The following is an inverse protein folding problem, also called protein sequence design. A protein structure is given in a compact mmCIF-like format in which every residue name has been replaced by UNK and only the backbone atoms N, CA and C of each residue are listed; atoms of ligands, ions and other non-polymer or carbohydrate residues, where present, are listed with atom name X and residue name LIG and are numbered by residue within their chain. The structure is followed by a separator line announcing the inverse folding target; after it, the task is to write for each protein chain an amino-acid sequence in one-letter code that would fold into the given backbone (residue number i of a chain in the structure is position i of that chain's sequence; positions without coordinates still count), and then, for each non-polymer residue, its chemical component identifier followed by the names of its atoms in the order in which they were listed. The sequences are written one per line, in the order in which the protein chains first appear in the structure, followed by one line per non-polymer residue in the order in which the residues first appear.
data_IF_573328696771
#
_entry.id   IF_573328696771
#
_cell.length_a   1.000
_cell.length_b   1.000
_cell.length_c   1.000
_cell.angle_alpha   90.00
_cell.angle_beta   90.00
_cell.angle_gamma   90.00
#
_symmetry.space_group_name_H-M   'P 1'
#
loop_
_entity.id
_entity.type
_entity.pdbx_description
1 polymer ?
#
# COMPACT_ATOMS: atom_id res chain seq x y z
N UNK A 1 -8.73 24.11 4.25
CA UNK A 1 -8.05 23.26 4.65
C UNK A 1 -9.12 22.14 5.25
N UNK A 2 -10.30 22.97 5.95
CA UNK A 2 -11.07 21.59 6.28
C UNK A 2 -11.86 20.82 5.05
N UNK A 3 -12.36 21.37 4.19
CA UNK A 3 -13.14 21.02 2.93
C UNK A 3 -12.33 19.82 2.42
N UNK A 4 -10.92 19.70 2.14
CA UNK A 4 -9.41 18.64 1.81
C UNK A 4 -10.35 17.20 2.80
N UNK A 5 -10.15 17.57 3.71
CA UNK A 5 -10.09 16.44 5.44
C UNK A 5 -11.58 16.10 4.63
N UNK A 6 -12.67 16.56 4.83
CA UNK A 6 -13.80 16.02 4.85
C UNK A 6 -13.83 15.33 3.38
N UNK A 7 -13.32 15.83 1.76
CA UNK A 7 -13.79 15.09 0.43
C UNK A 7 -12.63 13.39 0.90
N UNK A 8 -11.52 13.81 1.76
CA UNK A 8 -11.30 11.71 2.10
C UNK A 8 -11.87 11.49 2.94
N UNK A 9 -12.37 11.97 4.16
CA UNK A 9 -13.05 11.50 4.87
C UNK A 9 -14.45 10.81 4.02
N UNK A 10 -15.09 11.27 3.15
CA UNK A 10 -16.09 11.04 2.35
C UNK A 10 -15.97 9.60 1.63
N UNK A 11 -14.75 9.76 0.90
CA UNK A 11 -14.15 8.74 0.10
C UNK A 11 -13.99 7.36 0.87
N UNK A 12 -13.65 7.57 2.30
CA UNK A 12 -13.18 6.48 2.85
C UNK A 12 -14.25 5.71 4.09
N UNK A 13 -15.44 6.83 3.44
CA UNK A 13 -17.02 6.06 4.23
C UNK A 13 -17.13 6.56 5.62
N UNK A 14 -16.39 7.60 6.04
CA UNK A 14 -15.91 8.27 7.30
C UNK A 14 -17.02 9.44 7.84
N UNK A 15 -17.67 9.35 9.16
CA UNK A 15 -18.13 10.98 9.69
C UNK A 15 -17.71 12.16 9.56
N UNK A 16 -16.53 11.89 10.09
CA UNK A 16 -15.46 12.33 10.83
C UNK A 16 -13.83 12.29 10.81
N UNK A 17 -13.20 13.15 10.94
CA UNK A 17 -11.31 13.09 11.72
C UNK A 17 -11.67 11.37 12.42
N UNK A 18 -10.96 10.33 11.59
CA UNK A 18 -10.91 9.37 12.56
C UNK A 18 -9.88 9.24 13.08
N UNK A 19 -9.79 8.78 14.40
CA UNK A 19 -8.91 7.78 15.15
C UNK A 19 -7.94 6.93 14.03
N UNK A 20 -6.38 6.75 14.08
CA UNK A 20 -5.64 5.94 13.07
C UNK A 20 -5.87 4.77 13.13
N UNK A 21 -6.82 3.69 14.07
CA UNK A 21 -7.81 2.46 14.21
C UNK A 21 -8.78 2.25 13.22
N UNK A 22 -9.62 3.18 13.08
CA UNK A 22 -10.54 3.73 12.83
C UNK A 22 -10.24 3.93 11.18
N UNK A 23 -9.45 4.67 10.96
CA UNK A 23 -8.95 4.98 9.21
C UNK A 23 -8.36 3.85 8.82
N UNK A 24 -7.40 2.68 9.50
CA UNK A 24 -6.99 1.52 8.62
C UNK A 24 -8.04 0.50 8.62
N UNK A 25 -8.81 0.36 9.47
CA UNK A 25 -10.73 -0.31 9.56
C UNK A 25 -11.34 -0.12 8.16
N UNK A 26 -11.19 0.96 8.01
CA UNK A 26 -12.01 1.42 6.79
C UNK A 26 -11.63 1.27 5.81
N UNK A 27 -10.16 1.90 5.47
CA UNK A 27 -9.82 1.41 4.06
C UNK A 27 -9.28 -0.08 4.02
N UNK A 28 -8.95 -0.94 5.46
CA UNK A 28 -8.73 -2.42 4.59
C UNK A 28 -10.31 -2.78 4.01
N UNK A 29 -11.68 -1.95 4.68
CA UNK A 29 -12.82 -2.85 3.97
C UNK A 29 -13.25 -2.42 2.76
N UNK A 30 -12.80 -0.99 2.47
CA UNK A 30 -13.08 -0.70 1.00
C UNK A 30 -12.17 -1.38 -0.04
N UNK A 31 -10.62 -1.63 0.39
CA UNK A 31 -9.90 -2.46 -0.56
C UNK A 31 -10.09 -3.59 -0.57
N UNK A 32 -10.45 -4.28 0.30
CA UNK A 32 -11.66 -5.75 0.01
C UNK A 32 -12.53 -5.98 -0.81
N UNK A 33 -13.13 -4.22 -0.99
CA UNK A 33 -14.54 -4.64 -1.46
C UNK A 33 -13.89 -3.75 -3.26
N UNK A 34 -13.11 -2.74 -3.32
CA UNK A 34 -12.94 -2.55 -4.82
C UNK A 34 -11.46 -2.72 -5.15
N UNK A 35 -11.07 -4.29 -4.84
CA UNK A 35 -9.90 -4.62 -5.29
C UNK A 35 -9.83 -4.97 -6.77
N UNK A 36 -9.58 -4.55 -7.45
CA UNK A 36 -9.48 -4.76 -8.82
C UNK A 36 -9.70 -6.01 -9.20
N UNK A 37 -9.13 -7.29 -9.01
CA UNK A 37 -9.02 -8.90 -8.89
C UNK A 37 -10.08 -9.19 -8.81
N UNK A 38 -10.95 -8.72 -8.19
CA UNK A 38 -12.47 -9.36 -7.74
C UNK A 38 -13.13 -9.20 -8.66
N UNK A 39 -12.84 -8.55 -9.94
CA UNK A 39 -13.56 -7.87 -11.12
C UNK A 39 -12.74 -8.64 -12.40
N UNK A 40 -11.83 -9.61 -12.32
CA UNK A 40 -11.33 -10.33 -13.60
C UNK A 40 -11.90 -10.44 -14.25
N UNK A 41 -13.36 -10.72 -14.20
CA UNK A 41 -13.92 -11.30 -15.31
C UNK A 41 -15.07 -9.67 -16.26
N UNK A 42 -14.75 -8.84 -15.72
CA UNK A 42 -15.39 -7.51 -16.35
C UNK A 42 -14.49 -6.43 -16.02
N UNK A 43 -13.92 -6.48 -17.23
CA UNK A 43 -12.55 -5.00 -17.96
C UNK A 43 -13.57 -3.83 -17.15
N UNK A 44 -14.57 -3.69 -17.46
CA UNK A 44 -15.03 -2.13 -17.02
C UNK A 44 -15.68 -1.97 -15.50
N UNK A 45 -15.78 -2.84 -14.85
CA UNK A 45 -15.93 -3.33 -13.61
C UNK A 45 -14.69 -3.04 -12.50
N UNK A 46 -13.59 -4.18 -13.17
CA UNK A 46 -12.01 -3.94 -13.00
C UNK A 46 -11.38 -2.60 -13.06
N UNK A 47 -11.31 -1.68 -14.36
CA UNK A 47 -10.97 -0.42 -14.45
C UNK A 47 -12.01 0.42 -13.29
N UNK A 48 -13.17 0.04 -13.32
CA UNK A 48 -14.03 1.25 -11.86
C UNK A 48 -12.99 1.04 -10.31
N UNK A 49 -13.00 -0.46 -10.21
CA UNK A 49 -12.55 -0.53 -8.94
C UNK A 49 -11.03 -0.33 -8.87
N UNK A 50 -10.46 -0.47 -10.00
CA UNK A 50 -9.13 0.24 -10.03
C UNK A 50 -8.85 1.80 -9.72
N UNK A 51 -9.95 2.58 -10.32
CA UNK A 51 -10.09 3.82 -10.13
C UNK A 51 -10.59 4.50 -8.56
N UNK A 52 -11.36 3.37 -8.10
CA UNK A 52 -11.62 3.88 -6.33
C UNK A 52 -11.06 3.41 -5.86
N UNK A 53 -10.08 2.54 -6.03
CA UNK A 53 -8.96 1.84 -5.07
C UNK A 53 -8.12 3.24 -4.82
N UNK A 54 -7.63 3.33 -6.04
CA UNK A 54 -6.44 4.61 -6.13
C UNK A 54 -6.75 5.69 -5.13
N UNK A 55 -8.27 6.70 -5.38
CA UNK A 55 -8.98 7.67 -4.39
C UNK A 55 -9.18 7.26 -3.09
N UNK A 56 -9.20 5.84 -2.67
CA UNK A 56 -9.27 5.28 -1.65
C UNK A 56 -7.75 5.32 -1.15
N UNK A 57 -6.87 4.88 -1.43
CA UNK A 57 -5.28 4.63 -1.28
C UNK A 57 -4.73 6.61 -0.80
N UNK A 58 -5.19 7.94 -2.27
CA UNK A 58 -4.67 9.16 -2.12
C UNK A 58 -5.25 9.45 -0.76
N UNK A 59 -6.56 9.13 -0.11
CA UNK A 59 -7.29 9.61 0.96
C UNK A 59 -6.49 9.16 1.67
N UNK A 60 -6.68 8.11 2.14
CA UNK A 60 -5.91 7.31 3.65
C UNK A 60 -4.65 7.47 4.15
N UNK A 61 -3.56 7.56 2.46
CA UNK A 61 -3.06 8.57 2.63
C UNK A 61 -2.47 10.13 3.44
N UNK A 62 -3.34 11.02 2.55
CA UNK A 62 -3.44 12.27 3.32
C UNK A 62 -4.02 12.40 4.58
N UNK A 63 -5.15 11.64 5.04
CA UNK A 63 -6.04 11.06 6.55
C UNK A 63 -4.53 10.66 7.40
N UNK A 64 -3.46 10.27 7.05
CA UNK A 64 -3.11 9.54 7.87
C UNK A 64 -1.34 10.66 8.10
N UNK A 65 -1.51 11.05 7.72
CA UNK A 65 -0.27 12.82 8.01
C UNK A 65 -1.36 13.22 8.92
N UNK A 66 -2.62 14.35 8.28
CA UNK A 66 -3.66 14.58 9.26
C UNK A 66 -3.54 14.44 10.68
N UNK A 67 -3.53 12.66 11.00
CA UNK A 67 -3.84 12.32 12.30
C UNK A 67 -2.93 12.20 12.95
N UNK A 68 -1.60 12.20 12.34
CA UNK A 68 -0.41 11.80 12.99
C UNK A 68 0.07 13.12 13.27
N UNK A 69 -0.37 14.04 12.77
CA UNK A 69 0.13 15.48 12.84
C UNK A 69 -0.32 16.16 14.73
N UNK A 70 -1.48 15.60 14.72
CA UNK A 70 -2.38 15.42 16.03
C UNK A 70 -1.68 15.10 17.42
N UNK A 71 -0.46 14.38 17.42
CA UNK A 71 0.02 14.01 18.77
C UNK A 71 1.04 14.49 18.36
N UNK A 72 1.87 15.55 19.56
CA UNK A 72 2.43 16.65 19.68
C UNK A 72 4.01 16.18 19.08
N UNK A 73 4.79 17.58 18.55
CA UNK A 73 5.62 17.56 18.67
C UNK A 73 6.68 17.67 20.05
N UNK A 74 7.76 16.48 20.13
CA UNK A 74 9.29 16.85 20.62
C UNK A 74 10.21 17.06 19.61
N UNK A 75 10.86 17.45 19.32
CA UNK A 75 12.16 17.70 18.40
C UNK A 75 12.58 16.46 17.56
N UNK A 76 12.38 16.98 16.18
CA UNK A 76 13.20 16.26 15.10
C UNK A 76 12.92 17.30 13.65
N UNK A 77 13.87 17.92 13.78
CA UNK A 77 14.44 19.19 12.69
C UNK A 77 14.12 18.50 11.47
N UNK A 78 13.21 20.28 10.36
CA UNK A 78 13.23 19.56 9.29
C UNK A 78 12.24 18.64 8.52
N UNK A 79 11.19 18.54 8.29
CA UNK A 79 10.58 17.45 7.97
C UNK A 79 10.46 17.66 6.35
N UNK A 80 10.76 16.55 5.69
CA UNK A 80 10.96 16.15 4.43
C UNK A 80 10.01 15.03 3.49
N UNK A 81 9.23 14.53 4.45
CA UNK A 81 8.55 13.12 3.62
C UNK A 81 7.29 12.77 4.62
N UNK A 82 6.71 12.22 3.92
CA UNK A 82 4.71 11.36 3.78
C UNK A 82 5.77 10.20 4.89
N UNK A 83 4.58 10.60 6.32
CA UNK A 83 4.73 9.09 7.75
C UNK A 83 4.47 8.53 7.01
N UNK A 84 5.29 6.48 7.34
CA UNK A 84 4.83 5.86 6.75
C UNK A 84 3.14 5.27 7.73
N UNK A 85 2.10 5.39 6.98
CA UNK A 85 0.76 5.09 7.22
C UNK A 85 0.74 3.99 8.65
N UNK A 86 2.08 2.41 7.89
CA UNK A 86 1.66 1.39 8.84
C UNK A 86 3.04 1.03 10.07
N UNK A 87 2.35 1.76 11.26
CA UNK A 87 3.30 1.00 12.39
C UNK A 87 3.00 -0.65 12.55
N UNK A 88 3.89 -0.95 11.51
CA UNK A 88 4.59 -2.79 11.39
C UNK A 88 4.92 -2.44 12.98
N UNK A 89 4.94 -3.06 14.15
CA UNK A 89 5.23 -3.30 15.49
C UNK A 89 6.43 -3.04 15.53
N UNK A 90 7.01 -1.93 15.82
CA UNK A 90 8.79 -1.73 16.04
C UNK A 90 9.61 -1.47 15.14
N UNK A 91 10.00 -0.27 14.27
CA UNK A 91 11.32 0.26 14.45
C UNK A 91 11.89 1.18 13.60
N UNK A 92 10.27 1.34 12.65
CA UNK A 92 10.73 2.60 11.43
C UNK A 92 9.95 3.82 11.28
N UNK A 93 8.99 4.19 12.44
CA UNK A 93 8.74 5.44 12.08
C UNK A 93 9.20 6.25 11.45
N UNK A 94 10.66 6.80 11.34
CA UNK A 94 11.18 7.56 10.68
C UNK A 94 11.84 7.57 9.17
N UNK A 95 11.49 6.23 8.49
CA UNK A 95 12.17 5.91 7.60
C UNK A 95 11.52 6.89 6.44
N UNK A 96 12.08 7.43 5.57
CA UNK A 96 11.38 7.82 4.24
C UNK A 96 10.19 7.24 3.17
N UNK A 97 8.86 7.47 2.98
CA UNK A 97 7.96 6.49 2.49
C UNK A 97 8.28 6.74 1.18
N UNK A 98 8.25 6.61 -0.39
CA UNK A 98 7.89 6.19 -1.48
C UNK A 98 6.41 6.11 -1.71
N UNK A 99 5.51 6.81 -1.86
CA UNK A 99 4.21 6.11 -1.93
C UNK A 99 3.92 5.89 -3.81
N UNK A 100 3.46 4.75 -3.96
CA UNK A 100 3.31 3.90 -5.31
C UNK A 100 4.42 2.64 -6.03
N UNK A 101 4.57 2.35 -7.00
CA UNK A 101 5.17 1.65 -7.82
C UNK A 101 5.75 2.13 -8.55
N UNK A 102 7.10 1.97 -9.44
CA UNK A 102 7.77 2.51 -10.59
C UNK A 102 6.68 2.22 -11.64
N UNK A 103 5.86 1.53 -11.78
CA UNK A 103 4.66 1.41 -12.58
C UNK A 103 3.77 2.02 -12.69
N UNK A 104 3.16 3.37 -12.55
CA UNK A 104 1.88 4.22 -12.25
C UNK A 104 0.75 3.47 -12.13
N UNK A 105 0.21 2.17 -12.88
CA UNK A 105 -0.77 1.81 -13.52
C UNK A 105 -1.04 0.60 -12.57
N UNK A 106 0.19 -0.04 -12.02
CA UNK A 106 0.03 -0.96 -11.00
C UNK A 106 -0.51 -0.23 -9.33
N UNK A 107 -1.44 -0.93 -8.98
CA UNK A 107 -2.48 -0.61 -7.76
C UNK A 107 -1.31 -1.24 -6.23
N UNK A 108 -1.23 -0.19 -5.66
CA UNK A 108 -0.54 -0.53 -4.34
C UNK A 108 -1.61 -0.55 -3.72
N UNK A 109 -1.69 -1.84 -2.75
CA UNK A 109 -1.84 -2.83 -1.61
C UNK A 109 -0.89 -2.64 -0.27
N UNK A 110 -1.33 -2.33 0.41
CA UNK A 110 -0.58 -1.80 1.82
C UNK A 110 -1.57 -3.45 2.26
N UNK A 111 -0.05 -4.22 3.22
CA UNK A 111 -0.11 -5.20 4.15
C UNK A 111 -0.07 -5.06 5.20
N UNK A 112 -0.94 -6.17 5.77
CA UNK A 112 -0.88 -6.59 7.45
C UNK A 112 1.05 -7.22 7.74
N UNK A 113 1.66 -6.97 7.23
CA UNK A 113 3.05 -8.05 7.43
C UNK A 113 3.96 -6.71 8.57
N UNK A 114 5.00 -7.83 8.65
CA UNK A 114 6.11 -7.40 9.65
C UNK A 114 7.10 -6.58 9.14
N UNK A 115 7.11 -7.14 7.08
CA UNK A 115 8.97 -6.77 6.71
C UNK A 115 8.29 -6.24 5.37
N UNK A 116 6.84 -6.91 4.95
CA UNK A 116 6.38 -6.14 3.95
C UNK A 116 5.47 -4.74 3.75
N UNK A 117 6.18 -4.05 3.05
CA UNK A 117 4.76 -3.09 3.66
C UNK A 117 3.28 -2.95 2.35
N UNK A 118 3.90 -3.25 1.13
CA UNK A 118 3.21 -3.07 0.34
C UNK A 118 3.18 -3.88 -0.69
N UNK A 119 2.34 -4.55 -1.61
CA UNK A 119 2.28 -5.51 -2.72
C UNK A 119 1.58 -4.70 -3.92
N UNK A 120 2.06 -5.26 -5.08
CA UNK A 120 0.91 -4.77 -6.56
C UNK A 120 1.39 -5.97 -7.22
N UNK A 121 0.38 -5.70 -8.26
CA UNK A 121 0.44 -6.99 -9.25
C UNK A 121 0.15 -6.42 -10.41
N UNK A 122 1.09 -6.95 -11.77
CA UNK A 122 0.80 -6.54 -13.30
C UNK A 122 0.29 -7.52 -13.64
N UNK A 123 -1.74 -8.14 -13.89
CA UNK A 123 -1.58 -9.25 -14.32
C UNK A 123 -1.15 -9.50 -15.92
N UNK A 124 -0.93 -8.43 -16.67
CA UNK A 124 -0.43 -8.63 -18.42
C UNK A 124 0.53 -9.11 -18.36
N UNK A 125 1.72 -8.75 -17.32
CA UNK A 125 2.77 -8.38 -17.30
C UNK A 125 3.54 -10.00 -16.33
N UNK A 126 2.56 -10.45 -15.81
CA UNK A 126 3.09 -11.03 -14.48
C UNK A 126 3.83 -11.00 -13.21
N UNK A 127 3.91 -9.54 -13.25
CA UNK A 127 5.01 -9.26 -12.44
C UNK A 127 4.44 -8.74 -11.09
N UNK A 128 5.35 -9.32 -9.60
CA UNK A 128 4.61 -9.09 -8.47
C UNK A 128 5.65 -8.18 -7.91
N UNK A 129 4.67 -7.02 -7.55
CA UNK A 129 6.11 -5.81 -6.48
C UNK A 129 5.77 -6.05 -5.14
N UNK A 130 6.57 -6.30 -4.67
CA UNK A 130 6.79 -6.08 -3.14
C UNK A 130 7.43 -4.80 -2.96
N UNK A 131 7.13 -4.18 -2.17
CA UNK A 131 7.93 -3.05 -1.33
C UNK A 131 8.19 -3.39 0.48
N UNK A 132 9.61 -2.86 0.45
CA UNK A 132 9.75 -3.08 1.64
C UNK A 132 9.95 -2.34 2.35
N UNK A 133 9.97 -2.48 3.86
CA UNK A 133 10.69 -1.25 5.10
C UNK A 133 12.07 -0.65 4.23
N UNK A 134 11.93 0.51 4.09
CA UNK A 134 12.94 1.15 3.50
C UNK A 134 13.19 1.54 2.16
N UNK A 135 11.73 1.67 1.45
CA UNK A 135 11.60 2.01 0.15
C UNK A 135 11.74 0.53 -0.92
N UNK A 136 12.75 0.01 -0.82
CA UNK A 136 13.29 -0.95 -1.73
C UNK A 136 12.11 -1.75 -2.37
N UNK A 137 11.79 -1.63 -3.31
CA UNK A 137 11.05 -2.41 -4.32
C UNK A 137 11.49 -3.76 -5.14
N UNK A 138 11.14 -4.74 -5.20
CA UNK A 138 11.10 -5.90 -5.51
C UNK A 138 10.67 -6.36 -6.79
N UNK A 139 10.61 -6.16 -7.91
CA UNK A 139 10.39 -6.73 -9.07
C UNK A 139 9.93 -8.30 -9.25
N UNK A 140 9.23 -9.14 -9.23
CA UNK A 140 8.91 -10.30 -9.76
C UNK A 140 8.60 -10.98 -10.23
N UNK A 141 9.16 -11.70 -11.37
CA UNK A 141 8.83 -11.79 -12.68
C UNK A 141 8.21 -12.63 -13.22
N UNK A 142 7.53 -13.40 -13.90
CA UNK A 142 6.62 -14.69 -14.33
C UNK A 142 6.04 -15.39 -13.64
N UNK A 143 5.52 -14.38 -12.23
CA UNK A 143 4.97 -15.00 -11.24
C UNK A 143 3.23 -15.18 -11.60
N UNK A 144 2.64 -16.38 -11.43
CA UNK A 144 1.48 -16.52 -11.70
C UNK A 144 0.26 -16.12 -11.05
N UNK A 145 -0.64 -15.64 -11.89
CA UNK A 145 -1.82 -14.92 -11.03
C UNK A 145 -2.33 -16.15 -9.32
N UNK A 146 -2.30 -17.34 -9.33
CA UNK A 146 -2.87 -17.76 -8.62
C UNK A 146 -1.80 -17.54 -7.03
N UNK A 147 -0.59 -17.70 -7.51
CA UNK A 147 0.51 -17.04 -6.12
C UNK A 147 0.82 -15.89 -5.68
N UNK A 148 0.10 -14.54 -6.37
CA UNK A 148 -0.08 -13.56 -5.85
C UNK A 148 -1.10 -13.39 -5.09
N UNK A 149 -2.71 -14.10 -5.79
CA UNK A 149 -3.90 -14.20 -4.73
C UNK A 149 -3.38 -15.19 -3.69
N UNK A 150 -2.83 -16.27 -3.62
CA UNK A 150 -2.45 -16.96 -2.31
C UNK A 150 -1.45 -16.04 -1.71
N UNK A 151 -0.72 -15.44 -2.17
CA UNK A 151 0.29 -13.87 -0.97
C UNK A 151 -0.79 -13.60 -0.45
N UNK A 152 -1.75 -12.49 -1.57
CA UNK A 152 -2.70 -12.15 -0.91
C UNK A 152 -3.47 -12.36 0.12
N UNK A 153 -3.73 -13.90 0.18
CA UNK A 153 -4.55 -14.21 1.27
C UNK A 153 -3.88 -15.02 2.29
N UNK A 154 -2.65 -14.89 2.62
CA UNK A 154 -1.95 -15.44 3.34
C UNK A 154 -2.20 -14.88 4.66
N UNK A 155 -1.90 -16.00 5.59
CA UNK A 155 -1.77 -15.82 7.35
C UNK A 155 -0.60 -14.65 7.74
N UNK A 156 0.47 -14.86 6.73
CA UNK A 156 1.78 -14.89 7.37
C UNK A 156 2.68 -14.28 5.52
N UNK A 157 2.23 -12.76 5.00
CA UNK A 157 2.97 -12.86 4.02
C UNK A 157 4.19 -13.36 3.63
N UNK A 158 4.78 -12.98 4.91
CA UNK A 158 6.46 -12.74 4.62
C UNK A 158 6.98 -14.19 4.85
N UNK A 159 5.99 -15.35 5.67
CA UNK A 159 6.23 -16.59 5.38
C UNK A 159 6.00 -17.35 4.45
N UNK A 160 4.47 -16.55 3.64
CA UNK A 160 4.69 -17.29 2.10
C UNK A 160 5.60 -16.67 1.05
N UNK A 161 5.83 -15.61 1.17
CA UNK A 161 6.96 -15.18 0.57
C UNK A 161 8.44 -16.20 0.04
N UNK A 162 8.81 -16.12 1.49
CA UNK A 162 10.36 -16.58 1.64
C UNK A 162 9.82 -18.17 1.27
N UNK A 163 8.67 -18.60 1.41
CA UNK A 163 8.52 -20.09 1.32
C UNK A 163 8.12 -20.54 -0.53
N UNK A 164 7.39 -19.27 -1.42
CA UNK A 164 6.69 -19.44 -2.50
C UNK A 164 6.69 -18.36 -3.48
N UNK A 165 7.77 -17.26 -3.26
CA UNK A 165 8.16 -16.11 -4.11
C UNK A 165 9.70 -16.01 -4.16
N UNK A 166 10.24 -15.91 -3.08
CA UNK A 166 12.16 -15.91 -3.02
C UNK A 166 12.87 -16.71 -3.53
N UNK A 167 12.14 -18.02 -3.32
CA UNK A 167 13.53 -18.95 -3.89
C UNK A 167 12.78 -19.43 -5.54
N UNK A 168 11.36 -19.07 -5.51
CA UNK A 168 11.23 -19.26 -7.41
C UNK A 168 10.83 -18.42 -8.47
N UNK A 169 10.99 -17.10 -8.02
CA UNK A 169 11.50 -16.32 -9.05
C UNK A 169 12.08 -15.26 -9.12
N UNK A 170 12.15 -14.85 -10.62
CA UNK A 170 13.47 -14.00 -10.58
C UNK A 170 13.28 -12.47 -10.46
N UNK A 171 14.30 -11.80 -9.71
CA UNK A 171 13.35 -10.70 -9.15
C UNK A 171 14.47 -9.36 -9.74
N UNK A 172 14.28 -8.34 -10.04
CA UNK A 172 14.90 -6.93 -10.01
C UNK A 172 15.01 -6.26 -8.85
N UNK A 173 15.82 -5.89 -8.05
CA UNK A 173 16.16 -4.68 -7.29
C UNK A 173 15.25 -3.14 -7.93
N UNK A 174 14.43 -1.99 -7.24
CA UNK A 174 14.33 -0.88 -8.03
C UNK A 174 14.44 0.09 -6.37
N UNK A 175 15.37 0.76 -5.91
CA UNK A 175 15.52 1.51 -5.23
C UNK A 175 15.07 3.24 -5.54
N UNK A 176 13.99 3.81 -5.07
CA UNK A 176 13.79 4.96 -5.71
C UNK A 176 14.63 6.66 -5.56
N UNK A 177 16.14 5.94 -4.58
CA UNK A 177 17.02 7.20 -4.08
C UNK A 177 18.52 6.84 -4.67
N UNK A 178 18.89 5.42 -5.86
CA UNK A 178 19.33 5.19 -5.93
C UNK A 178 20.12 5.83 -7.50
N UNK A 179 19.17 6.79 -8.37
CA UNK A 179 19.35 7.51 -8.83
C UNK A 179 20.17 8.56 -8.43
N UNK A 180 21.30 8.77 -8.41
CA UNK A 180 22.30 9.60 -8.08
C UNK A 180 23.37 9.79 -9.10
#
# INVERSE_FOLDING_TARGET
MTDRIKTCCDILELPEVPSLPELKSAYKKLIKQWHPDRFHSDARLERLAQQKAKKINEAYRYLVQVVGEGSSPTEAKEWQGVPNPYHTRHRYAWQRYTPGFPDPHVLEIFLDSSHIVSAGYDRERQILYLKFLGNEIFLYYDVPEYVYYDFMYAESHGRYALKYIYPHFRYKKYSPFEAA
#
